data_IF_074140233577
#
_entry.id   IF_074140233577
#
_cell.length_a   1.000
_cell.length_b   1.000
_cell.length_c   1.000
_cell.angle_alpha   90.00
_cell.angle_beta   90.00
_cell.angle_gamma   90.00
#
_symmetry.space_group_name_H-M   'P 1'
#
loop_
_entity.id
_entity.type
_entity.pdbx_description
1 polymer ?
#
# COMPACT_ATOMS: atom_id res chain seq x y z
N UNK A 1 -30.92 35.50 10.12
CA UNK A 1 -32.06 34.61 9.44
C UNK A 1 -30.96 34.33 8.06
N UNK A 2 -30.28 32.95 7.46
CA UNK A 2 -30.61 31.59 8.01
C UNK A 2 -30.24 30.91 7.34
N UNK A 3 -28.71 30.33 8.22
CA UNK A 3 -27.76 29.05 7.70
C UNK A 3 -28.41 28.16 6.47
N UNK A 4 -27.57 28.08 5.24
CA UNK A 4 -27.36 26.91 4.27
C UNK A 4 -26.46 26.02 4.57
N UNK A 5 -27.07 24.86 4.05
CA UNK A 5 -26.61 23.58 4.61
C UNK A 5 -26.03 22.79 3.94
N UNK A 6 -24.80 22.12 4.77
CA UNK A 6 -23.17 21.58 4.26
C UNK A 6 -24.20 20.44 3.20
N UNK A 7 -23.17 20.50 2.08
CA UNK A 7 -23.63 19.66 0.93
C UNK A 7 -22.51 18.56 1.25
N UNK A 8 -22.71 16.94 1.83
CA UNK A 8 -21.88 16.18 1.56
C UNK A 8 -21.80 15.19 0.42
N UNK A 9 -20.40 14.93 -0.49
CA UNK A 9 -20.67 14.26 -1.45
C UNK A 9 -20.92 12.87 -1.65
N UNK A 10 -21.14 12.62 -2.66
CA UNK A 10 -21.87 11.27 -3.63
C UNK A 10 -21.42 10.09 -3.54
N UNK A 11 -20.32 9.69 -2.64
CA UNK A 11 -19.60 8.25 -2.55
C UNK A 11 -20.38 7.65 -1.73
N UNK A 12 -21.47 6.90 -0.92
CA UNK A 12 -21.83 5.93 -0.65
C UNK A 12 -22.94 4.96 -1.40
N UNK A 13 -23.32 5.76 -2.52
CA UNK A 13 -24.84 5.23 -3.07
C UNK A 13 -24.48 4.17 -4.24
N UNK A 14 -23.23 3.61 -4.73
CA UNK A 14 -23.71 2.56 -5.53
C UNK A 14 -23.28 1.17 -4.91
N UNK A 15 -23.51 0.53 -3.41
CA UNK A 15 -23.35 -0.52 -2.82
C UNK A 15 -24.84 -0.78 -2.15
N UNK A 16 -25.87 -0.69 -2.47
CA UNK A 16 -26.61 -0.94 -1.45
C UNK A 16 -27.85 -1.36 -2.62
N UNK A 17 -28.12 -1.43 -3.60
CA UNK A 17 -28.99 -2.50 -4.83
C UNK A 17 -28.72 -3.46 -4.97
N UNK A 18 -29.06 -4.55 -3.80
CA UNK A 18 -29.40 -5.78 -4.55
C UNK A 18 -29.58 -6.33 -2.89
N UNK A 19 -31.11 -7.28 -2.46
CA UNK A 19 -30.86 -7.91 -2.04
C UNK A 19 -32.10 -7.54 -0.88
N UNK A 20 -32.99 -7.17 -0.36
CA UNK A 20 -34.22 -7.47 0.41
C UNK A 20 -34.29 -9.11 0.91
N UNK A 21 -34.69 -8.84 1.94
CA UNK A 21 -35.68 -9.81 2.35
C UNK A 21 -35.99 -9.47 4.18
N UNK A 22 -37.02 -9.76 4.93
CA UNK A 22 -37.78 -9.19 5.58
C UNK A 22 -37.64 -10.53 6.99
N UNK A 23 -37.43 -10.24 8.43
CA UNK A 23 -37.44 -11.16 9.49
C UNK A 23 -37.47 -10.47 10.66
N UNK A 24 -38.84 -10.44 11.22
CA UNK A 24 -39.34 -9.94 11.99
C UNK A 24 -39.16 -11.09 13.40
N UNK A 25 -39.42 -10.36 14.65
CA UNK A 25 -39.91 -11.64 15.61
C UNK A 25 -39.26 -11.33 17.11
N UNK A 26 -38.80 -9.79 17.88
CA UNK A 26 -39.54 -10.14 19.29
C UNK A 26 -39.26 -11.14 20.44
N UNK A 27 -39.01 -10.47 21.63
CA UNK A 27 -39.00 -10.84 22.71
C UNK A 27 -39.78 -11.14 23.24
N UNK A 28 -40.52 -11.92 24.63
CA UNK A 28 -39.79 -11.39 25.45
C UNK A 28 -39.25 -12.13 26.79
N UNK A 29 -38.75 -11.66 28.45
CA UNK A 29 -38.80 -11.49 29.12
C UNK A 29 -39.29 -13.21 30.44
N UNK A 30 -38.84 -13.15 31.34
CA UNK A 30 -39.51 -13.50 33.04
C UNK A 30 -39.06 -12.90 34.12
N UNK A 31 -39.47 -12.35 34.69
CA UNK A 31 -39.12 -12.02 36.09
C UNK A 31 -39.12 -12.90 36.82
N UNK A 32 -38.64 -13.38 38.07
CA UNK A 32 -38.80 -13.06 39.42
C UNK A 32 -37.85 -12.56 40.56
N UNK A 33 -37.84 -11.88 40.94
CA UNK A 33 -37.17 -11.17 42.47
C UNK A 33 -36.91 -11.78 43.72
N UNK A 34 -36.13 -12.20 44.34
CA UNK A 34 -36.18 -11.33 45.62
C UNK A 34 -35.07 -11.97 47.00
N UNK A 35 -35.00 -10.83 47.49
CA UNK A 35 -34.51 -10.68 49.10
C UNK A 35 -32.96 -10.36 49.07
N UNK A 36 -32.71 -9.15 50.24
CA UNK A 36 -31.88 -8.27 50.37
C UNK A 36 -30.62 -8.50 50.84
N UNK A 37 -29.69 -7.96 50.92
CA UNK A 37 -28.22 -7.88 51.88
C UNK A 37 -28.20 -6.32 52.01
N UNK A 38 -27.72 -5.69 52.77
CA UNK A 38 -26.87 -4.51 52.62
C UNK A 38 -25.58 -4.62 52.54
N UNK A 39 -25.35 -3.96 51.00
CA UNK A 39 -23.77 -4.63 50.97
C UNK A 39 -23.27 -3.01 51.12
N UNK A 40 -22.59 -3.03 52.37
CA UNK A 40 -21.65 -1.13 51.79
C UNK A 40 -21.32 -1.19 50.58
N UNK A 41 -21.12 -0.14 50.14
CA UNK A 41 -21.08 0.76 48.94
C UNK A 41 -19.27 1.08 49.65
N UNK A 42 -18.52 -0.12 48.97
CA UNK A 42 -16.98 0.50 48.82
C UNK A 42 -17.13 1.21 48.07
N UNK A 43 -17.38 2.39 47.83
CA UNK A 43 -16.94 3.40 46.25
C UNK A 43 -15.47 2.63 45.59
N UNK A 44 -15.17 1.40 45.21
CA UNK A 44 -14.14 1.23 44.31
C UNK A 44 -14.53 1.80 42.62
N UNK A 45 -13.85 2.96 42.84
CA UNK A 45 -12.97 3.56 41.44
C UNK A 45 -12.35 2.57 40.78
N UNK A 46 -13.11 1.83 40.31
CA UNK A 46 -12.43 0.84 39.12
C UNK A 46 -12.09 1.79 37.95
N UNK A 47 -10.93 2.19 38.09
CA UNK A 47 -10.68 2.88 37.02
C UNK A 47 -10.27 1.51 35.90
N UNK A 48 -11.33 1.00 34.99
CA UNK A 48 -11.15 0.03 33.95
C UNK A 48 -10.16 0.07 33.16
N UNK A 49 -9.08 -0.34 32.89
CA UNK A 49 -7.73 -0.27 32.15
C UNK A 49 -8.19 -1.00 30.44
N UNK A 50 -8.00 -0.26 29.86
CA UNK A 50 -8.36 -1.10 28.23
C UNK A 50 -8.09 -2.40 28.76
N UNK A 51 -8.19 -3.76 27.95
CA UNK A 51 -8.06 -4.86 27.54
C UNK A 51 -7.08 -4.59 26.42
N UNK A 52 -6.10 -5.59 26.03
CA UNK A 52 -5.23 -5.09 24.94
C UNK A 52 -5.94 -5.53 23.57
N UNK A 53 -6.73 -5.69 23.85
CA UNK A 53 -8.06 -5.92 22.35
C UNK A 53 -9.00 -4.48 22.20
N UNK A 54 -8.74 -3.92 23.06
CA UNK A 54 -9.50 -2.49 22.96
C UNK A 54 -8.62 -1.66 22.96
N UNK A 55 -6.87 -1.49 23.51
CA UNK A 55 -6.05 -0.91 22.96
C UNK A 55 -5.76 -0.97 21.29
N UNK A 56 -5.75 -2.58 20.98
CA UNK A 56 -5.41 -2.44 19.47
C UNK A 56 -6.68 -1.83 18.67
N UNK A 57 -8.04 -2.61 19.11
CA UNK A 57 -8.67 -1.51 17.95
C UNK A 57 -8.85 -0.40 18.33
N UNK A 58 -8.41 -0.01 19.36
CA UNK A 58 -8.64 2.03 19.32
C UNK A 58 -7.30 2.57 18.35
N UNK A 59 -5.99 1.99 18.79
CA UNK A 59 -5.17 1.77 17.68
C UNK A 59 -5.84 2.12 15.89
N UNK A 60 -6.25 0.76 15.39
CA UNK A 60 -7.07 0.59 14.37
C UNK A 60 -8.14 1.70 13.98
N UNK A 61 -8.67 2.43 15.04
CA UNK A 61 -9.40 3.41 14.47
C UNK A 61 -8.51 4.35 14.31
N UNK A 62 -7.61 4.71 14.95
CA UNK A 62 -7.05 6.23 14.55
C UNK A 62 -5.95 6.31 13.53
N UNK A 63 -5.88 4.44 13.10
CA UNK A 63 -5.05 4.84 11.20
C UNK A 63 -6.43 4.82 10.90
N UNK A 64 -7.96 4.17 11.04
CA UNK A 64 -8.87 4.61 9.65
C UNK A 64 -9.03 6.18 9.69
N UNK A 65 -8.86 6.64 10.60
CA UNK A 65 -9.42 8.90 11.03
C UNK A 65 -8.05 8.84 9.90
N UNK A 66 -7.28 9.04 9.88
CA UNK A 66 -5.77 9.62 9.10
C UNK A 66 -6.12 9.08 7.48
N UNK A 67 -6.48 7.52 7.52
CA UNK A 67 -5.78 6.51 6.07
C UNK A 67 -7.73 7.58 5.19
N UNK A 68 -8.43 7.49 5.83
CA UNK A 68 -10.07 7.79 5.66
C UNK A 68 -10.11 8.51 5.29
N UNK A 69 -9.51 9.94 6.41
CA UNK A 69 -10.04 11.54 6.09
C UNK A 69 -11.45 11.20 7.38
N UNK A 70 -11.33 10.41 7.77
CA UNK A 70 -13.09 10.47 8.58
C UNK A 70 -13.11 10.86 10.35
N UNK A 71 -14.29 11.72 10.27
CA UNK A 71 -14.34 12.59 11.53
C UNK A 71 -14.73 11.68 12.41
N UNK A 72 -15.41 10.26 11.94
CA UNK A 72 -16.43 9.23 12.38
C UNK A 72 -15.68 7.85 12.19
N UNK A 73 -14.84 7.37 12.60
CA UNK A 73 -13.75 6.26 12.39
C UNK A 73 -14.86 4.74 12.83
N UNK A 74 -15.51 5.10 14.11
CA UNK A 74 -16.50 4.40 15.13
C UNK A 74 -17.74 3.72 13.98
N UNK A 75 -18.10 4.79 13.33
CA UNK A 75 -19.47 4.46 12.21
C UNK A 75 -18.72 3.69 11.18
N UNK A 76 -17.69 4.44 10.92
CA UNK A 76 -17.01 2.98 9.71
C UNK A 76 -16.37 1.77 10.68
N UNK A 77 -16.19 1.31 11.39
CA UNK A 77 -16.16 0.25 11.75
C UNK A 77 -16.93 -0.68 12.12
N UNK A 78 -17.60 0.32 13.15
CA UNK A 78 -19.54 -0.70 12.82
C UNK A 78 -20.33 -1.02 11.95
N UNK A 79 -20.16 -0.68 10.66
CA UNK A 79 -20.93 -0.53 9.93
C UNK A 79 -19.57 -1.80 8.90
N UNK A 80 -18.13 -1.88 9.18
CA UNK A 80 -17.56 -2.41 8.07
C UNK A 80 -17.52 -4.06 8.75
N UNK A 81 -17.69 -4.06 10.15
CA UNK A 81 -18.09 -5.01 10.53
C UNK A 81 -19.37 -5.84 10.57
N UNK A 82 -20.33 -5.19 10.74
CA UNK A 82 -21.91 -5.38 9.94
C UNK A 82 -22.07 -6.10 9.17
N UNK A 83 -21.03 -6.18 8.12
CA UNK A 83 -20.63 -6.18 6.69
C UNK A 83 -20.01 -7.64 6.56
N UNK A 84 -19.27 -7.30 7.18
CA UNK A 84 -17.86 -8.35 6.81
C UNK A 84 -17.93 -9.23 7.94
N UNK A 85 -18.43 -9.24 9.11
CA UNK A 85 -18.24 -10.50 10.06
C UNK A 85 -17.14 -10.37 10.93
N UNK A 86 -16.46 -11.37 11.35
CA UNK A 86 -15.06 -11.59 12.08
C UNK A 86 -14.09 -10.96 10.94
N UNK A 87 -14.01 -11.37 10.21
CA UNK A 87 -13.13 -10.29 8.53
C UNK A 87 -13.06 -9.10 9.00
N UNK A 88 -14.24 -8.65 9.43
CA UNK A 88 -14.08 -7.04 8.89
C UNK A 88 -13.15 -6.43 10.66
N UNK A 89 -13.54 -7.25 11.41
CA UNK A 89 -13.15 -7.01 13.13
C UNK A 89 -11.60 -7.40 13.36
N UNK A 90 -11.09 -8.55 12.16
CA UNK A 90 -9.68 -8.79 11.93
C UNK A 90 -8.91 -7.62 11.26
N UNK A 91 -9.23 -6.96 9.95
CA UNK A 91 -9.02 -5.98 9.00
C UNK A 91 -8.83 -4.96 10.15
N UNK A 92 -9.89 -4.74 11.20
CA UNK A 92 -9.60 -3.39 12.05
C UNK A 92 -8.55 -3.81 13.82
N UNK A 93 -8.56 -4.89 13.67
CA UNK A 93 -7.63 -5.32 14.87
C UNK A 93 -6.40 -5.64 14.16
N UNK A 94 -5.92 -6.70 13.89
CA UNK A 94 -5.35 -6.85 13.25
C UNK A 94 -3.94 -5.47 12.01
N UNK A 95 -4.83 -5.76 11.17
CA UNK A 95 -4.30 -4.52 9.61
C UNK A 95 -4.48 -3.37 10.19
N UNK A 96 -5.42 -3.13 10.64
CA UNK A 96 -5.31 -1.35 11.38
C UNK A 96 -4.46 -1.26 12.52
N UNK A 97 -4.95 -2.24 13.96
CA UNK A 97 -4.14 -1.78 14.57
C UNK A 97 -3.17 -2.35 15.50
N UNK A 98 -2.50 -3.80 14.83
CA UNK A 98 -1.26 -4.02 14.89
C UNK A 98 -0.02 -4.14 13.39
N UNK A 99 -0.33 -3.98 12.81
CA UNK A 99 0.02 -3.29 11.26
C UNK A 99 0.24 -2.28 10.97
N UNK A 100 -0.66 -1.47 10.97
CA UNK A 100 -0.81 0.15 10.63
C UNK A 100 -0.49 1.02 11.63
N UNK A 101 -0.84 0.33 12.90
CA UNK A 101 -0.55 1.34 13.81
C UNK A 101 1.16 1.71 14.55
N UNK A 102 2.18 0.42 13.54
CA UNK A 102 3.44 0.76 13.86
C UNK A 102 4.04 1.70 13.37
N UNK A 103 5.19 2.76 14.30
CA UNK A 103 5.81 3.55 13.55
C UNK A 103 6.97 3.52 13.24
N UNK A 104 7.40 2.60 13.28
CA UNK A 104 8.90 2.20 12.53
C UNK A 104 9.18 2.39 10.98
N UNK A 105 7.62 2.71 10.34
CA UNK A 105 7.79 3.10 8.70
C UNK A 105 6.33 4.28 8.75
N UNK A 106 7.20 5.14 8.51
CA UNK A 106 5.89 5.94 7.86
C UNK A 106 4.39 5.93 7.28
N UNK A 107 3.70 6.69 7.50
CA UNK A 107 2.53 6.18 6.94
C UNK A 107 2.42 6.45 5.42
N UNK A 108 2.93 7.32 5.24
CA UNK A 108 3.72 7.81 3.84
C UNK A 108 3.94 6.64 2.53
N UNK A 109 4.97 5.91 3.38
CA UNK A 109 5.96 4.81 3.22
C UNK A 109 5.02 3.39 2.79
N UNK A 110 4.29 3.39 4.33
CA UNK A 110 3.42 2.05 4.15
C UNK A 110 2.51 2.09 2.84
N UNK A 111 1.54 3.43 2.34
CA UNK A 111 0.87 3.65 1.31
C UNK A 111 1.71 2.92 0.34
N UNK A 112 3.13 3.98 0.34
CA UNK A 112 3.55 3.40 -1.10
C UNK A 112 4.01 1.61 -1.37
N UNK A 113 4.61 1.17 -0.38
CA UNK A 113 4.16 -0.59 -0.40
C UNK A 113 2.78 -1.34 -0.47
N UNK A 114 1.73 -0.44 0.13
CA UNK A 114 0.66 -0.92 -0.15
C UNK A 114 -0.07 -0.88 -1.54
N UNK A 115 -0.10 0.51 -2.13
CA UNK A 115 -0.40 0.25 -3.22
C UNK A 115 0.75 -0.19 -4.64
N UNK A 116 1.91 -0.53 -4.44
CA UNK A 116 2.58 -1.16 -5.02
C UNK A 116 2.15 -2.87 -4.87
N UNK A 117 2.06 -3.61 -4.07
CA UNK A 117 1.71 -4.54 -3.61
C UNK A 117 -0.06 -4.77 -4.45
N UNK A 118 -1.00 -3.84 -4.31
CA UNK A 118 -1.80 -4.02 -4.71
C UNK A 118 -2.34 -4.13 -6.36
N UNK A 119 -1.34 -3.05 -7.06
CA UNK A 119 -1.20 -2.86 -8.06
C UNK A 119 -0.44 -4.21 -9.23
N UNK A 120 0.46 -4.84 -8.48
CA UNK A 120 1.39 -5.88 -8.71
C UNK A 120 0.48 -7.30 -8.53
N UNK A 121 -0.82 -7.13 -8.06
CA UNK A 121 -1.80 -8.52 -7.44
C UNK A 121 -3.13 -8.24 -8.22
N UNK A 122 -3.27 -7.54 -8.68
CA UNK A 122 -4.01 -6.79 -9.36
C UNK A 122 -5.69 -6.40 -8.86
N UNK A 123 -5.53 -5.73 -7.49
CA UNK A 123 -6.27 -6.04 -6.65
C UNK A 123 -7.14 -4.37 -6.71
N UNK A 124 -7.38 -4.12 -8.09
CA UNK A 124 -7.79 -2.51 -8.19
C UNK A 124 -9.08 -1.88 -7.47
N UNK A 125 -10.01 -3.21 -6.78
CA UNK A 125 -11.11 -2.82 -6.28
C UNK A 125 -10.59 -2.29 -5.03
N UNK A 126 -9.17 -2.61 -4.17
CA UNK A 126 -8.57 -2.07 -2.38
C UNK A 126 -7.85 -0.61 -3.18
N UNK A 127 -7.70 -0.01 -4.32
CA UNK A 127 -7.15 0.39 -4.91
C UNK A 127 -7.82 2.05 -4.16
N UNK A 128 -9.13 1.85 -4.33
CA UNK A 128 -10.62 3.11 -3.85
C UNK A 128 -10.24 3.57 -2.43
N UNK A 129 -9.86 2.49 -1.71
CA UNK A 129 -8.98 3.01 -0.56
C UNK A 129 -8.17 3.28 0.04
N UNK A 130 -6.74 3.00 -0.64
CA UNK A 130 -5.36 3.64 -0.42
C UNK A 130 -4.72 4.47 -1.24
N UNK A 131 -5.33 5.15 -2.52
CA UNK A 131 -5.04 5.85 -3.00
C UNK A 131 -5.77 7.42 -2.67
N UNK A 132 -6.85 7.22 -2.41
CA UNK A 132 -6.89 9.01 -1.14
C UNK A 132 -6.22 8.93 -0.12
N UNK A 133 -6.14 7.72 0.47
CA UNK A 133 -5.16 7.58 1.99
C UNK A 133 -4.03 7.90 1.43
N UNK A 134 -3.20 7.74 0.78
CA UNK A 134 -1.87 8.24 -0.55
C UNK A 134 -1.77 9.00 0.04
N UNK A 135 -2.53 10.29 -0.44
CA UNK A 135 -2.42 11.78 -0.43
C UNK A 135 -2.95 12.13 1.12
N UNK A 136 -3.61 11.35 1.95
CA UNK A 136 -3.65 11.97 3.18
C UNK A 136 -2.42 11.97 3.85
N UNK A 137 -1.74 10.72 3.87
CA UNK A 137 -0.39 10.57 4.26
C UNK A 137 1.06 11.11 3.51
N UNK A 138 0.50 12.07 2.26
CA UNK A 138 1.62 12.77 1.79
C UNK A 138 1.92 12.55 0.72
N UNK A 139 1.83 11.43 0.40
CA UNK A 139 2.17 11.27 -1.30
C UNK A 139 1.36 12.13 -1.94
N UNK A 140 1.69 12.36 -3.49
CA UNK A 140 1.47 13.73 -4.22
C UNK A 140 0.81 12.50 -5.47
N UNK A 141 0.05 12.87 -5.58
CA UNK A 141 -0.65 12.45 -7.49
C UNK A 141 0.81 12.12 -8.12
N UNK A 142 1.59 12.50 -8.50
CA UNK A 142 3.06 12.57 -9.19
C UNK A 142 3.42 11.18 -9.06
N UNK A 143 4.02 10.83 -7.73
CA UNK A 143 4.68 9.85 -6.91
C UNK A 143 3.40 9.03 -6.96
N UNK A 144 2.68 8.76 -6.86
CA UNK A 144 1.23 7.64 -6.67
C UNK A 144 1.03 7.22 -8.39
N UNK A 145 0.97 7.98 -9.46
CA UNK A 145 1.07 7.28 -11.26
C UNK A 145 2.66 6.45 -11.19
N UNK A 146 3.40 7.62 -10.32
CA UNK A 146 5.15 6.87 -10.76
C UNK A 146 4.55 5.43 -10.16
N UNK A 147 4.74 4.68 -8.93
CA UNK A 147 4.15 3.83 -8.39
C UNK A 147 3.41 2.76 -9.69
N UNK A 148 2.50 3.06 -10.29
CA UNK A 148 1.71 2.38 -11.28
C UNK A 148 2.76 1.90 -12.46
N UNK A 149 3.79 3.28 -12.86
CA UNK A 149 4.55 3.18 -13.59
C UNK A 149 5.48 2.22 -13.51
N UNK A 150 5.65 2.05 -12.71
CA UNK A 150 6.93 0.86 -12.45
C UNK A 150 6.53 -0.59 -12.04
N UNK A 151 5.19 -0.86 -11.95
CA UNK A 151 4.67 -1.74 -12.16
C UNK A 151 4.70 -2.47 -13.76
N UNK A 152 4.88 -1.72 -14.92
CA UNK A 152 5.30 -2.07 -15.85
C UNK A 152 6.18 -2.86 -16.40
N UNK A 153 7.38 -2.40 -15.35
CA UNK A 153 8.30 -3.62 -15.51
C UNK A 153 8.51 -4.72 -14.78
N UNK A 154 7.71 -4.99 -13.63
CA UNK A 154 7.82 -5.75 -12.43
C UNK A 154 6.95 -6.92 -12.47
N UNK A 155 5.35 -6.10 -12.77
CA UNK A 155 4.52 -7.07 -12.84
C UNK A 155 3.87 -7.01 -14.34
N UNK A 156 4.37 -6.26 -15.06
CA UNK A 156 4.00 -6.56 -16.64
C UNK A 156 2.81 -5.05 -16.73
N UNK A 157 2.47 -4.79 -17.78
CA UNK A 157 2.15 -4.04 -18.98
C UNK A 157 0.54 -4.07 -18.23
N UNK A 158 -0.19 -4.93 -18.71
CA UNK A 158 -1.56 -5.32 -18.07
C UNK A 158 -2.25 -4.76 -17.11
N UNK A 159 -1.46 -5.22 -15.75
CA UNK A 159 -1.71 -4.58 -14.77
C UNK A 159 -1.48 -3.37 -14.03
N UNK A 160 0.07 -2.94 -15.02
CA UNK A 160 -0.03 -1.42 -14.53
C UNK A 160 -1.28 -0.59 -15.31
N UNK A 161 -2.09 -0.85 -15.98
CA UNK A 161 -2.61 -0.68 -17.31
C UNK A 161 -3.57 -0.54 -16.18
N UNK A 162 -4.12 -1.76 -15.94
CA UNK A 162 -5.31 -1.67 -14.84
C UNK A 162 -4.94 -0.51 -13.51
N UNK A 163 -4.34 -0.80 -12.89
CA UNK A 163 -4.08 -0.10 -11.79
C UNK A 163 -3.94 1.75 -12.21
N UNK A 164 -3.15 1.93 -13.49
CA UNK A 164 -3.53 3.39 -13.21
C UNK A 164 -4.73 3.94 -13.68
N UNK A 165 -5.57 3.16 -14.18
CA UNK A 165 -6.98 3.02 -15.02
C UNK A 165 -8.19 3.78 -14.14
N UNK A 166 -7.69 2.82 -12.57
CA UNK A 166 -8.15 2.94 -11.39
C UNK A 166 -7.90 4.44 -10.46
N UNK A 167 -6.68 4.29 -10.81
CA UNK A 167 -5.75 5.18 -10.03
C UNK A 167 -6.40 6.73 -10.77
N UNK A 168 -5.98 7.12 -11.80
CA UNK A 168 -6.44 8.13 -12.20
C UNK A 168 -7.63 8.77 -12.68
N UNK A 169 -8.77 7.66 -11.80
CA UNK A 169 -10.30 8.03 -11.68
C UNK A 169 -10.59 8.34 -10.40
N UNK A 170 -10.23 7.76 -9.59
CA UNK A 170 -10.07 8.11 -8.49
C UNK A 170 -9.20 9.32 -8.04
N UNK A 171 -8.10 9.65 -8.82
CA UNK A 171 -7.28 10.58 -8.29
C UNK A 171 -8.39 12.14 -9.28
N UNK A 172 -8.90 11.91 -10.12
CA UNK A 172 -9.96 12.70 -11.11
C UNK A 172 -11.05 13.03 -10.04
N UNK A 173 -11.73 12.21 -9.42
CA UNK A 173 -12.62 12.25 -8.74
C UNK A 173 -12.27 13.66 -7.41
N UNK A 174 -11.37 13.16 -7.13
CA UNK A 174 -10.30 14.04 -5.83
C UNK A 174 -9.85 15.65 -6.11
N UNK A 175 -10.21 16.16 -7.71
CA UNK A 175 -9.45 17.11 -8.52
C UNK A 175 -8.21 17.06 -8.62
N UNK A 176 -7.31 15.98 -8.85
CA UNK A 176 -5.72 15.46 -9.06
C UNK A 176 -6.07 14.96 -10.90
N UNK A 177 -7.05 14.73 -11.38
CA UNK A 177 -7.22 14.41 -12.49
C UNK A 177 -5.77 15.01 -13.71
N UNK A 178 -5.92 14.42 -14.54
CA UNK A 178 -5.10 15.24 -16.18
C UNK A 178 -5.30 16.64 -16.33
N UNK A 179 -4.77 17.41 -16.21
CA UNK A 179 -4.22 18.84 -16.99
C UNK A 179 -5.09 18.92 -18.53
N UNK A 180 -5.74 19.85 -18.84
CA UNK A 180 -6.53 20.00 -20.06
C UNK A 180 -4.98 19.25 -21.78
N UNK A 181 -3.86 19.62 -20.97
CA UNK A 181 -3.09 18.88 -21.97
C UNK A 181 -2.12 17.56 -21.64
N UNK A 182 -3.56 16.74 -20.98
CA UNK A 182 -2.84 15.46 -20.64
C UNK A 182 -2.35 15.37 -19.27
N UNK A 183 -1.22 14.03 -19.44
CA UNK A 183 0.11 13.68 -18.31
C UNK A 183 1.33 13.78 -19.32
N UNK A 184 2.07 13.98 -18.86
CA UNK A 184 3.50 13.86 -19.98
C UNK A 184 3.55 12.61 -20.44
N UNK A 185 4.00 12.92 -21.39
CA UNK A 185 4.61 11.53 -22.41
C UNK A 185 5.91 11.10 -22.17
N UNK A 186 6.34 9.99 -22.50
CA UNK A 186 7.74 9.16 -22.17
C UNK A 186 8.66 10.26 -23.61
N UNK A 187 9.67 10.69 -22.80
CA UNK A 187 10.87 11.08 -23.91
C UNK A 187 11.01 10.17 -25.04
N UNK A 188 11.19 10.83 -25.95
CA UNK A 188 11.46 10.33 -27.38
C UNK A 188 12.91 9.95 -27.67
N UNK A 189 13.45 8.99 -26.95
CA UNK A 189 15.08 8.72 -26.86
C UNK A 189 15.05 7.93 -28.18
N UNK A 190 16.61 7.80 -29.14
CA UNK A 190 16.81 6.67 -29.73
C UNK A 190 17.66 5.51 -28.57
N UNK A 191 17.37 4.48 -29.55
CA UNK A 191 17.98 3.49 -28.67
C UNK A 191 19.18 3.18 -28.52
N UNK A 192 19.97 3.85 -28.61
CA UNK A 192 21.71 4.41 -28.54
C UNK A 192 21.84 5.13 -27.58
N UNK A 193 20.56 6.27 -26.85
CA UNK A 193 20.29 6.84 -26.03
C UNK A 193 19.31 6.19 -24.58
N UNK A 194 19.23 4.94 -25.01
CA UNK A 194 17.81 4.33 -23.90
C UNK A 194 19.20 3.42 -23.50
N UNK A 195 20.51 3.36 -24.31
CA UNK A 195 21.08 2.19 -23.72
C UNK A 195 21.89 2.67 -23.06
N UNK A 196 22.50 3.99 -23.48
CA UNK A 196 23.89 4.90 -22.71
C UNK A 196 22.73 5.18 -21.11
N UNK A 197 21.70 5.56 -21.07
CA UNK A 197 21.06 6.29 -20.18
C UNK A 197 20.71 4.96 -19.05
N UNK A 198 20.66 3.83 -19.61
CA UNK A 198 20.36 2.55 -18.75
C UNK A 198 21.41 1.94 -18.07
N UNK A 199 22.89 1.99 -18.79
CA UNK A 199 23.80 1.70 -18.22
C UNK A 199 24.63 2.49 -16.98
N UNK A 200 24.36 3.69 -17.08
CA UNK A 200 24.63 4.94 -16.60
C UNK A 200 23.51 4.87 -15.02
N UNK A 201 22.23 4.84 -15.45
CA UNK A 201 21.47 4.28 -14.13
C UNK A 201 22.30 3.44 -13.15
N UNK A 202 22.05 2.05 -14.08
CA UNK A 202 22.92 0.51 -13.54
C UNK A 202 24.53 1.06 -12.73
N UNK A 203 25.09 1.57 -13.33
CA UNK A 203 26.14 1.42 -12.76
C UNK A 203 25.98 2.92 -11.16
N UNK A 204 25.35 3.73 -11.01
CA UNK A 204 24.38 4.55 -9.81
C UNK A 204 24.33 3.46 -9.15
N UNK A 205 23.29 2.97 -9.09
CA UNK A 205 22.44 1.96 -8.83
C UNK A 205 23.19 0.76 -8.04
N UNK A 206 24.44 0.24 -8.86
CA UNK A 206 25.13 -0.16 -7.96
C UNK A 206 26.66 0.21 -7.34
N UNK A 207 26.05 1.06 -7.38
CA UNK A 207 27.78 1.78 -6.85
C UNK A 207 28.82 2.23 -7.58
N UNK A 208 29.25 1.48 -8.51
CA UNK A 208 30.09 1.43 -9.46
C UNK A 208 30.15 2.51 -9.80
N UNK A 209 31.47 2.78 -11.06
CA UNK A 209 31.36 4.22 -11.62
C UNK A 209 30.18 3.97 -12.99
N UNK A 210 30.23 4.84 -14.21
CA UNK A 210 29.17 4.84 -14.60
C UNK A 210 29.96 3.44 -16.07
N UNK A 211 29.18 2.72 -15.98
CA UNK A 211 30.14 1.40 -16.85
C UNK A 211 30.06 1.63 -18.32
N UNK A 212 31.20 1.14 -19.03
CA UNK A 212 31.02 1.45 -20.52
C UNK A 212 29.42 0.91 -21.00
N UNK A 213 28.45 1.64 -21.68
CA UNK A 213 26.92 1.13 -21.81
C UNK A 213 27.47 -0.29 -23.04
N UNK A 214 28.32 -0.01 -23.64
CA UNK A 214 28.31 -1.22 -24.69
C UNK A 214 29.21 -2.58 -23.75
N UNK A 215 29.62 -2.65 -23.08
CA UNK A 215 30.32 -3.43 -22.02
C UNK A 215 29.11 -3.83 -21.51
N UNK A 216 28.04 -3.33 -21.02
CA UNK A 216 27.06 -3.68 -19.90
C UNK A 216 25.89 -3.96 -20.85
N UNK A 217 25.79 -3.83 -21.90
CA UNK A 217 24.76 -4.53 -23.32
C UNK A 217 25.48 -5.58 -23.64
N UNK A 218 26.70 -6.19 -23.64
CA UNK A 218 27.34 -7.26 -23.99
C UNK A 218 27.33 -8.03 -23.35
N UNK A 219 27.55 -8.01 -21.71
CA UNK A 219 26.91 -8.47 -20.23
C UNK A 219 25.58 -9.02 -20.35
N UNK A 220 24.57 -8.57 -20.36
CA UNK A 220 23.21 -8.45 -20.50
C UNK A 220 22.62 -9.28 -21.46
N UNK A 221 23.10 -8.89 -22.68
CA UNK A 221 22.44 -9.32 -24.48
C UNK A 221 22.90 -11.09 -24.28
N UNK A 222 24.62 -11.17 -23.81
CA UNK A 222 24.98 -12.06 -24.03
C UNK A 222 24.40 -13.29 -23.13
N UNK A 223 23.68 -12.85 -22.32
CA UNK A 223 23.11 -13.91 -20.91
C UNK A 223 21.56 -14.04 -21.40
N UNK A 224 21.47 -12.91 -21.72
CA UNK A 224 19.39 -12.54 -22.46
C UNK A 224 18.80 -12.65 -22.86
N UNK A 225 20.09 -12.31 -24.14
CA UNK A 225 19.90 -12.38 -25.69
C UNK A 225 19.18 -11.07 -25.93
N UNK A 226 17.39 -10.99 -26.60
CA UNK A 226 16.91 -9.54 -26.67
C UNK A 226 16.18 -9.05 -25.43
N UNK A 227 16.01 -9.92 -24.23
CA UNK A 227 15.68 -9.71 -22.79
C UNK A 227 16.78 -8.58 -22.61
N UNK A 228 18.23 -9.19 -22.78
CA UNK A 228 19.22 -8.24 -22.00
C UNK A 228 19.01 -6.79 -22.31
N UNK A 229 18.98 -6.99 -23.76
CA UNK A 229 18.39 -5.28 -24.99
C UNK A 229 17.62 -4.60 -24.08
N UNK A 230 16.31 -5.01 -24.36
CA UNK A 230 15.22 -4.28 -23.40
C UNK A 230 15.44 -4.39 -21.38
N UNK A 231 16.00 -4.86 -21.05
CA UNK A 231 16.00 -4.60 -19.52
C UNK A 231 17.00 -3.64 -19.53
N UNK A 232 18.05 -3.46 -20.64
CA UNK A 232 19.03 -1.97 -20.03
C UNK A 232 18.31 -0.54 -20.68
N UNK A 233 17.43 -0.84 -22.05
CA UNK A 233 17.24 0.28 -22.50
C UNK A 233 15.51 0.53 -21.95
N UNK A 234 14.36 -0.34 -21.44
CA UNK A 234 13.02 0.06 -21.26
C UNK A 234 13.25 -0.12 -19.65
N UNK A 235 14.07 -1.40 -19.08
CA UNK A 235 14.02 -1.19 -17.09
C UNK A 235 14.49 -0.06 -16.99
N UNK A 236 16.01 -0.07 -17.03
CA UNK A 236 16.63 1.21 -16.69
C UNK A 236 16.78 2.23 -17.21
N UNK A 237 17.07 2.72 -18.66
CA UNK A 237 17.01 3.98 -19.62
C UNK A 237 15.57 4.76 -19.16
N UNK A 238 14.16 4.12 -19.10
CA UNK A 238 13.32 4.69 -19.28
C UNK A 238 12.40 4.44 -18.07
N UNK A 239 12.10 3.19 -17.55
CA UNK A 239 11.77 3.35 -16.30
C UNK A 239 12.15 3.66 -14.72
N UNK A 240 13.79 3.31 -14.57
CA UNK A 240 14.38 3.67 -13.49
C UNK A 240 14.98 5.25 -13.77
N UNK A 241 14.76 5.63 -14.62
CA UNK A 241 15.91 6.76 -14.88
C UNK A 241 14.67 7.88 -14.48
N UNK A 242 13.89 8.00 -14.73
CA UNK A 242 12.71 8.85 -14.44
C UNK A 242 13.06 9.46 -13.04
N UNK A 243 12.50 10.69 -12.39
CA UNK A 243 12.97 11.60 -11.83
C UNK A 243 11.57 11.70 -10.52
N UNK A 244 10.18 11.15 -10.71
CA UNK A 244 9.14 11.44 -9.95
C UNK A 244 9.59 10.76 -8.79
N UNK A 245 9.86 9.24 -8.67
CA UNK A 245 10.04 8.95 -6.91
C UNK A 245 11.44 9.20 -6.72
N UNK A 246 11.94 9.29 -5.70
CA UNK A 246 13.86 8.97 -5.17
C UNK A 246 13.97 7.65 -5.48
N UNK A 247 15.30 7.43 -5.86
CA UNK A 247 15.79 6.37 -5.72
C UNK A 247 15.73 5.34 -4.75
N UNK A 248 15.34 5.83 -3.36
CA UNK A 248 15.12 5.06 -2.02
C UNK A 248 14.13 4.24 -2.27
N UNK A 249 12.73 4.92 -2.86
CA UNK A 249 11.42 4.54 -2.74
C UNK A 249 11.16 3.88 -3.71
N UNK A 250 12.12 3.86 -5.08
CA UNK A 250 11.82 2.83 -5.95
C UNK A 250 12.35 1.58 -6.10
N UNK A 251 13.53 1.48 -5.02
CA UNK A 251 13.66 0.34 -4.28
C UNK A 251 12.66 -0.25 -3.54
N UNK A 252 12.65 0.25 -2.45
CA UNK A 252 11.10 -0.03 -1.47
C UNK A 252 10.21 -0.23 -2.21
N UNK A 253 9.45 -0.03 -3.57
CA UNK A 253 8.53 -0.04 -4.41
C UNK A 253 8.88 -1.56 -4.82
N UNK A 254 9.97 -1.99 -5.62
CA UNK A 254 10.26 -3.10 -5.90
C UNK A 254 10.24 -4.14 -5.40
N UNK A 255 11.04 -3.85 -3.68
CA UNK A 255 10.96 -4.84 -3.00
C UNK A 255 9.24 -5.46 -2.32
N UNK A 256 9.08 -4.02 -2.45
CA UNK A 256 7.05 -4.45 -2.35
C UNK A 256 6.48 -5.53 -3.20
N UNK A 257 6.90 -5.13 -4.49
CA UNK A 257 6.22 -5.67 -5.94
C UNK A 257 7.05 -7.55 -5.87
N UNK A 258 8.21 -7.32 -5.63
CA UNK A 258 9.13 -9.03 -6.04
C UNK A 258 8.20 -9.61 -4.58
N UNK A 259 8.19 -9.74 -3.50
CA UNK A 259 7.68 -10.18 -1.77
C UNK A 259 6.45 -10.58 -2.82
N UNK A 260 5.01 -9.67 -3.36
CA UNK A 260 3.86 -9.70 -3.33
C UNK A 260 3.91 -10.82 -4.57
N UNK A 261 4.83 -11.21 -5.58
CA UNK A 261 4.84 -12.20 -6.83
C UNK A 261 5.44 -13.29 -6.18
N UNK A 262 6.22 -13.25 -5.30
CA UNK A 262 6.88 -14.92 -5.08
C UNK A 262 8.17 -14.69 -6.08
N UNK A 263 8.92 -13.93 -5.64
CA UNK A 263 10.16 -13.84 -6.65
C UNK A 263 11.61 -13.43 -5.70
N UNK A 264 11.68 -14.99 -4.74
CA UNK A 264 12.81 -14.88 -3.71
C UNK A 264 14.20 -14.27 -4.09
N UNK A 265 14.30 -15.04 -5.81
CA UNK A 265 15.54 -15.47 -6.60
C UNK A 265 15.73 -13.58 -6.60
N UNK A 266 15.05 -13.28 -6.77
CA UNK A 266 15.36 -11.76 -7.14
C UNK A 266 15.42 -10.93 -6.05
N UNK A 267 15.03 -11.15 -5.10
CA UNK A 267 15.06 -9.99 -3.60
C UNK A 267 16.57 -10.71 -3.35
N UNK A 268 17.04 -11.37 -3.57
CA UNK A 268 18.61 -11.79 -3.38
C UNK A 268 19.53 -10.16 -4.22
N UNK A 269 18.97 -9.76 -4.83
CA UNK A 269 19.94 -8.81 -5.41
C UNK A 269 18.84 -7.51 -5.14
N UNK A 270 17.24 -7.37 -4.86
CA UNK A 270 17.11 -5.79 -4.79
C UNK A 270 16.65 -5.59 -3.01
N UNK A 271 16.92 -6.53 -2.38
CA UNK A 271 17.35 -6.23 -0.56
C UNK A 271 18.34 -5.75 -0.24
N UNK A 272 20.00 -6.16 -0.71
CA UNK A 272 20.84 -5.53 -0.59
C UNK A 272 21.10 -3.87 -1.73
N UNK A 273 20.63 -4.02 -2.42
CA UNK A 273 20.47 -2.83 -3.40
C UNK A 273 19.45 -1.87 -2.78
N UNK A 274 18.21 -2.05 -2.12
CA UNK A 274 17.71 -0.98 -1.38
C UNK A 274 17.96 -0.59 -0.71
N UNK A 275 19.15 -1.28 0.96
CA UNK A 275 19.84 -0.42 1.86
C UNK A 275 20.75 0.08 0.82
N UNK A 276 21.59 -0.30 -0.05
CA UNK A 276 22.67 1.26 -0.18
C UNK A 276 21.88 2.32 -0.78
N UNK A 277 20.30 1.84 -1.11
CA UNK A 277 19.42 3.06 -1.97
C UNK A 277 19.17 4.40 -0.08
N UNK A 278 19.28 3.68 0.41
CA UNK A 278 19.01 4.13 1.54
C UNK A 278 17.75 3.75 2.41
N UNK A 279 17.18 2.73 2.06
CA UNK A 279 15.85 1.74 2.99
C UNK A 279 16.60 1.23 4.28
N UNK A 280 16.07 1.30 5.53
CA UNK A 280 16.73 0.86 6.27
C UNK A 280 16.20 -1.13 6.96
N UNK A 281 17.00 -1.70 7.35
CA UNK A 281 16.69 -2.75 7.68
C UNK A 281 15.47 -3.06 8.06
N UNK A 282 15.04 -2.15 9.24
CA UNK A 282 13.80 -1.97 9.95
C UNK A 282 12.56 -1.77 8.87
N UNK A 283 12.70 -0.91 7.88
CA UNK A 283 11.62 -0.56 6.99
C UNK A 283 11.59 -1.60 6.24
N UNK A 284 12.45 -2.35 5.78
CA UNK A 284 12.41 -3.83 5.16
C UNK A 284 11.62 -4.83 5.79
N UNK A 285 11.84 -4.85 7.10
CA UNK A 285 10.71 -5.51 8.04
C UNK A 285 9.58 -5.09 8.20
N UNK A 286 9.02 -4.16 7.95
CA UNK A 286 7.93 -3.17 8.10
C UNK A 286 6.89 -3.41 6.93
N UNK A 287 7.98 -3.62 5.94
CA UNK A 287 7.57 -3.62 4.50
C UNK A 287 7.38 -5.23 4.60
N UNK A 288 7.80 -6.25 5.02
CA UNK A 288 7.55 -7.72 5.00
C UNK A 288 6.03 -8.12 5.95
N UNK A 289 6.37 -7.56 7.25
CA UNK A 289 4.68 -7.04 7.95
C UNK A 289 4.08 -6.94 7.20
N UNK A 290 3.74 -5.69 6.49
CA UNK A 290 2.70 -5.39 5.52
C UNK A 290 2.55 -6.12 4.45
N UNK A 291 3.10 -7.22 3.65
CA UNK A 291 3.11 -7.94 3.16
C UNK A 291 2.42 -9.29 3.61
N UNK A 292 2.53 -9.24 4.73
CA UNK A 292 1.76 -10.31 6.02
C UNK A 292 0.42 -10.06 5.57
N UNK A 293 -0.08 -8.86 5.44
CA UNK A 293 -1.59 -8.57 5.47
C UNK A 293 -1.98 -8.57 4.32
N UNK A 294 -1.43 -7.93 2.92
CA UNK A 294 -2.00 -7.58 1.81
C UNK A 294 -1.48 -8.71 1.12
N UNK A 295 0.02 -9.78 0.90
CA UNK A 295 0.37 -10.74 0.14
C UNK A 295 -0.07 -12.00 1.01
N UNK A 296 -0.46 -11.96 1.83
CA UNK A 296 0.12 -13.26 2.39
C UNK A 296 0.91 -13.50 3.44
N UNK A 297 0.88 -14.65 4.52
CA UNK A 297 1.71 -14.77 5.45
C UNK A 297 3.18 -15.85 4.64
N UNK A 298 2.80 -16.57 3.44
CA UNK A 298 3.76 -17.22 3.17
C UNK A 298 4.53 -16.44 2.59
N UNK A 299 4.45 -15.82 1.70
CA UNK A 299 5.28 -14.87 0.78
C UNK A 299 6.21 -13.60 1.70
N UNK A 300 5.35 -13.03 3.03
CA UNK A 300 6.36 -12.27 3.93
C UNK A 300 7.05 -13.05 4.27
N UNK A 301 6.94 -14.19 5.07
CA UNK A 301 8.16 -15.50 5.59
C UNK A 301 9.04 -15.63 4.73
N UNK A 302 8.70 -15.82 3.50
CA UNK A 302 9.75 -15.82 2.44
C UNK A 302 10.77 -14.65 2.18
N UNK A 303 10.43 -13.24 1.95
CA UNK A 303 10.56 -12.02 1.88
C UNK A 303 11.41 -11.41 3.38
N UNK A 304 11.04 -11.87 4.52
CA UNK A 304 12.01 -11.70 5.92
C UNK A 304 13.14 -12.55 5.96
N UNK A 305 13.01 -13.89 5.27
CA UNK A 305 14.16 -14.95 5.53
C UNK A 305 15.33 -13.83 4.25
N UNK A 306 15.02 -13.49 3.06
CA UNK A 306 15.99 -12.42 2.35
C UNK A 306 16.04 -11.55 3.16
N UNK A 307 15.38 -10.60 3.59
CA UNK A 307 16.23 -9.88 4.57
C UNK A 307 17.39 -9.92 5.87
N UNK A 308 16.58 -10.95 6.35
CA UNK A 308 17.90 -11.74 6.88
C UNK A 308 18.94 -12.08 6.62
N UNK A 309 18.86 -12.50 5.33
CA UNK A 309 20.02 -13.34 5.12
C UNK A 309 21.15 -12.34 4.24
N UNK A 310 20.67 -11.18 3.90
CA UNK A 310 21.40 -10.07 3.43
C UNK A 310 21.67 -8.77 4.45
N UNK A 311 21.13 -8.27 4.98
CA UNK A 311 20.83 -7.08 5.93
C UNK A 311 21.44 -7.49 7.51
N UNK A 312 22.72 -7.23 8.10
CA UNK A 312 22.74 -7.35 9.55
C UNK A 312 21.99 -6.83 10.35
#
# INVERSE_FOLDING_TARGET
>A
MARNKKHLPLILTALLFSMGCEGKGENPAGDAAESGTVNTVTSNTVTSSLSDHEVRRQRGLDVIRTLMGTDDPEAFARKFVAQNGALGSFALDFVMGDIWSREQLSRRDRNLIVLAILGALNQTNQLAYYVPGALNHGLTPVEIREIMTHLAAYAGFPKALDAMAVTNRILAELGHGPGPDGLPESERLSDAERRARGAEVMGRLSGNDAPDPDEVLAALAGRLGPLGEYGIGFAFGEVWARPQLSRRDRSLLVVSVLTALGRGDELDIHVPAAVRHGVTKTELQELMLTAFAYAGAPLAVEGMRKVMEHVE
#
